data_IF_179673394295
#
_entry.id   IF_179673394295
#
_cell.length_a   1.000
_cell.length_b   1.000
_cell.length_c   1.000
_cell.angle_alpha   90.00
_cell.angle_beta   90.00
_cell.angle_gamma   90.00
#
_symmetry.space_group_name_H-M   'P 1'
#
loop_
_entity.id
_entity.type
_entity.pdbx_description
1 polymer ?
#
# COMPACT_ATOMS: atom_id res chain seq x y z
N UNK A 1 9.16 -9.96 5.92
CA UNK A 1 8.57 -8.12 5.77
C UNK A 1 7.06 -8.61 4.85
N UNK A 2 6.06 -8.45 5.25
CA UNK A 2 4.83 -9.21 5.28
C UNK A 2 3.82 -7.66 4.87
N UNK A 3 3.41 -7.87 3.10
CA UNK A 3 2.90 -6.73 2.93
C UNK A 3 1.35 -7.49 2.88
N UNK A 4 0.24 -6.86 3.85
CA UNK A 4 -0.66 -7.49 3.67
C UNK A 4 -1.67 -6.35 2.74
N UNK A 5 -2.50 -6.97 1.79
CA UNK A 5 -3.31 -5.63 0.51
C UNK A 5 -4.42 -5.61 0.94
N UNK A 6 -5.55 -6.72 1.48
CA UNK A 6 -6.91 -6.48 1.73
C UNK A 6 -7.19 -7.41 3.21
N UNK A 7 -6.32 -7.26 4.30
CA UNK A 7 -6.68 -7.57 5.73
C UNK A 7 -7.37 -9.09 5.94
N UNK A 8 -6.24 -10.43 4.96
CA UNK A 8 -6.06 -11.26 5.93
C UNK A 8 -6.00 -12.57 4.38
N UNK A 9 -6.70 -12.72 3.43
CA UNK A 9 -6.88 -13.88 2.27
C UNK A 9 -5.29 -13.52 0.99
N UNK A 10 -4.71 -12.20 1.00
CA UNK A 10 -3.69 -11.74 0.04
C UNK A 10 -2.63 -11.61 0.62
N UNK A 11 -2.01 -12.35 1.09
CA UNK A 11 -0.26 -11.71 1.69
C UNK A 11 0.84 -12.00 0.49
N UNK A 12 1.38 -10.53 0.28
CA UNK A 12 2.42 -10.79 -1.00
C UNK A 12 3.69 -10.76 -0.07
N UNK A 13 4.31 -11.96 -0.07
CA UNK A 13 5.94 -12.16 -0.05
C UNK A 13 6.87 -11.69 -0.60
N UNK A 14 7.75 -9.80 -0.66
CA UNK A 14 7.88 -9.01 -1.30
C UNK A 14 9.46 -9.31 -0.67
N UNK A 15 9.89 -10.54 -0.03
CA UNK A 15 11.28 -10.25 0.80
C UNK A 15 12.48 -9.96 -0.20
N UNK A 16 12.72 -10.62 -1.12
CA UNK A 16 13.27 -10.82 -2.41
C UNK A 16 13.61 -9.64 -2.94
N UNK A 17 12.34 -8.61 -3.24
CA UNK A 17 12.27 -7.45 -4.05
C UNK A 17 13.11 -6.36 -3.39
N UNK A 18 12.74 -6.13 -2.04
CA UNK A 18 13.82 -5.19 -0.68
C UNK A 18 15.63 -5.09 -0.75
N UNK A 19 15.70 -4.43 -1.59
CA UNK A 19 17.14 -3.67 -1.38
C UNK A 19 17.30 -2.45 -0.58
N UNK A 20 18.35 -2.03 0.03
CA UNK A 20 18.52 -0.87 0.67
C UNK A 20 17.91 0.09 0.26
N UNK A 21 18.15 0.68 -1.30
CA UNK A 21 17.51 1.39 -1.89
C UNK A 21 16.47 1.54 -2.22
N UNK A 22 15.86 0.68 -2.65
CA UNK A 22 14.40 0.35 -2.81
C UNK A 22 13.40 1.42 -2.11
N UNK A 23 12.95 2.25 -3.23
CA UNK A 23 11.96 3.32 -2.71
C UNK A 23 10.56 2.61 -2.34
N UNK A 24 9.65 3.63 -1.68
CA UNK A 24 8.31 3.33 -1.50
C UNK A 24 7.49 3.18 -2.46
N UNK A 25 7.55 4.30 -3.64
CA UNK A 25 7.38 4.20 -5.18
C UNK A 25 7.18 2.77 -5.69
N UNK A 26 8.41 2.12 -6.02
CA UNK A 26 8.51 0.79 -6.33
C UNK A 26 7.63 -0.31 -6.30
N UNK A 27 7.43 -0.41 -4.27
CA UNK A 27 6.77 -1.30 -3.68
C UNK A 27 5.01 -0.79 -4.15
N UNK A 28 4.74 0.73 -4.40
CA UNK A 28 3.50 0.98 -5.20
C UNK A 28 2.93 0.44 -6.63
N UNK A 29 4.25 0.69 -7.22
CA UNK A 29 4.37 0.41 -8.49
C UNK A 29 3.75 -1.07 -8.67
N UNK A 30 4.75 -2.17 -8.04
CA UNK A 30 4.94 -3.59 -7.76
C UNK A 30 3.20 -4.32 -7.93
N UNK A 31 3.08 -3.19 -6.71
CA UNK A 31 1.71 -3.78 -6.00
C UNK A 31 0.39 -3.73 -7.37
N UNK A 32 0.89 -2.50 -7.61
CA UNK A 32 -0.68 -1.73 -8.26
C UNK A 32 -0.58 -2.55 -10.05
N UNK A 33 0.72 -2.73 -10.69
CA UNK A 33 0.90 -3.41 -11.27
C UNK A 33 0.76 -4.52 -11.24
N UNK A 34 0.92 -5.62 -10.22
CA UNK A 34 0.48 -6.88 -9.93
C UNK A 34 -1.38 -6.86 -9.87
N UNK A 35 -2.24 -6.08 -9.65
CA UNK A 35 -3.38 -5.67 -9.64
C UNK A 35 -3.68 -5.22 -11.01
N UNK A 36 -3.13 -4.50 -12.00
CA UNK A 36 -3.53 -4.30 -12.86
C UNK A 36 -4.12 -2.84 -12.29
N UNK A 37 -3.74 -2.17 -11.68
CA UNK A 37 -4.50 -1.08 -11.16
C UNK A 37 -3.49 -0.08 -11.78
N UNK A 38 -4.42 0.99 -12.70
CA UNK A 38 -4.28 2.29 -13.17
C UNK A 38 -3.55 3.71 -12.75
N UNK A 39 -5.13 3.54 -11.57
CA UNK A 39 -5.05 5.07 -11.03
C UNK A 39 -4.01 4.50 -9.43
N UNK A 40 -2.72 5.06 -9.60
CA UNK A 40 -2.32 4.70 -8.56
C UNK A 40 -1.81 5.56 -7.33
N UNK A 41 -2.25 6.68 -7.99
CA UNK A 41 -2.18 8.21 -6.75
C UNK A 41 -3.18 7.75 -5.68
N UNK A 42 -4.14 7.24 -5.65
CA UNK A 42 -5.62 6.66 -4.88
C UNK A 42 -4.79 6.30 -3.42
N UNK A 43 -3.76 5.26 -4.37
CA UNK A 43 -3.22 3.72 -3.02
C UNK A 43 -2.14 4.67 -2.02
N UNK A 44 -1.82 3.42 -1.36
CA UNK A 44 -1.25 3.88 -0.60
C UNK A 44 -0.37 2.69 0.35
N UNK A 45 0.81 2.86 0.51
CA UNK A 45 1.21 1.68 2.07
C UNK A 45 1.84 2.55 3.30
N UNK A 46 0.53 1.87 4.32
CA UNK A 46 0.66 2.10 5.85
C UNK A 46 1.54 1.35 6.38
N UNK A 47 2.30 1.71 7.63
CA UNK A 47 2.92 0.98 8.65
C UNK A 47 2.75 1.21 9.82
N UNK A 48 3.69 0.41 11.15
CA UNK A 48 3.54 0.81 12.33
C UNK A 48 4.89 1.18 12.62
N UNK A 49 4.86 1.93 13.08
CA UNK A 49 6.19 2.06 13.85
C UNK A 49 6.09 1.29 15.27
N UNK A 50 7.78 1.32 16.08
CA UNK A 50 7.55 1.42 17.00
C UNK A 50 7.25 1.69 18.37
N UNK A 51 6.86 3.01 18.12
CA UNK A 51 5.92 3.30 19.20
C UNK A 51 4.42 3.64 18.71
N UNK A 52 4.13 2.38 18.02
CA UNK A 52 2.82 2.02 17.51
C UNK A 52 1.88 3.10 16.78
N UNK A 53 2.76 4.52 16.17
CA UNK A 53 2.23 4.96 15.35
C UNK A 53 2.13 4.70 14.09
N UNK A 54 0.98 4.99 13.45
CA UNK A 54 0.80 4.40 12.00
C UNK A 54 0.89 5.86 10.99
N UNK A 55 2.18 5.30 10.34
CA UNK A 55 2.81 6.00 9.15
C UNK A 55 2.61 6.04 7.52
N UNK A 56 2.23 6.62 6.62
CA UNK A 56 1.84 6.42 5.48
C UNK A 56 3.56 6.14 5.01
N UNK A 57 4.00 5.82 4.15
CA UNK A 57 5.19 5.41 3.40
C UNK A 57 5.34 6.24 2.38
N UNK A 58 6.59 7.15 2.50
CA UNK A 58 6.48 8.05 1.61
C UNK A 58 7.19 7.27 0.10
N UNK A 59 6.50 7.85 -1.31
CA UNK A 59 7.34 7.07 -1.91
C UNK A 59 8.80 7.45 -2.65
N UNK A 60 8.92 8.75 -2.22
CA UNK A 60 10.38 9.33 -3.01
C UNK A 60 11.72 8.70 -1.84
N UNK A 61 10.73 8.17 -0.93
CA UNK A 61 12.40 7.60 0.49
C UNK A 61 12.50 6.44 0.22
N UNK A 62 13.47 6.15 0.24
CA UNK A 62 14.03 4.26 0.86
C UNK A 62 13.17 3.88 1.79
N UNK A 63 12.53 2.71 1.44
CA UNK A 63 11.43 2.49 2.63
C UNK A 63 12.28 2.23 4.08
N UNK A 64 13.80 1.46 3.90
CA UNK A 64 14.86 1.26 5.18
C UNK A 64 15.04 2.25 5.78
N UNK A 65 14.90 3.33 5.18
CA UNK A 65 15.46 4.79 5.95
C UNK A 65 14.33 5.01 6.92
N UNK A 66 13.18 4.31 6.24
CA UNK A 66 11.45 5.28 6.88
C UNK A 66 11.17 4.17 8.14
N UNK A 67 11.10 3.05 7.72
CA UNK A 67 10.83 2.04 8.43
C UNK A 67 12.21 1.41 9.59
N UNK A 68 11.64 2.08 10.83
CA UNK A 68 13.16 2.05 12.26
C UNK A 68 12.87 1.19 12.89
N UNK A 69 11.83 0.22 12.09
CA UNK A 69 11.09 -0.48 13.24
C UNK A 69 11.96 -2.18 13.09
N UNK A 70 12.36 -3.25 14.19
CA UNK A 70 13.05 -4.51 14.03
C UNK A 70 11.76 -5.43 13.42
N UNK A 71 12.32 -6.41 12.30
CA UNK A 71 11.61 -7.51 11.94
C UNK A 71 10.74 -7.94 12.54
N UNK A 72 9.05 -8.79 12.45
CA UNK A 72 8.88 -8.31 11.17
C UNK A 72 8.12 -6.85 11.10
N UNK A 73 8.95 -6.51 9.79
CA UNK A 73 8.03 -5.69 9.22
C UNK A 73 6.54 -6.16 8.65
N UNK A 74 5.38 -5.23 9.13
CA UNK A 74 4.09 -5.35 8.33
C UNK A 74 3.56 -4.24 8.10
N UNK A 75 3.42 -4.39 6.98
CA UNK A 75 2.69 -3.05 6.00
C UNK A 75 1.50 -3.36 5.27
N UNK A 76 0.55 -2.43 5.02
CA UNK A 76 -0.57 -2.56 4.32
C UNK A 76 -1.36 -1.65 3.10
N UNK A 77 -1.18 -2.42 2.02
CA UNK A 77 -1.36 -1.46 0.85
C UNK A 77 -3.33 -0.60 1.07
N UNK A 78 -3.51 0.39 1.05
CA UNK A 78 -4.88 0.85 1.27
C UNK A 78 -5.06 2.03 0.57
N UNK A 79 -6.26 2.69 0.62
CA UNK A 79 -6.66 3.55 -0.20
C UNK A 79 -6.29 4.69 0.51
N UNK A 80 -5.36 5.84 0.14
CA UNK A 80 -5.19 6.96 0.95
C UNK A 80 -5.93 8.32 0.85
N UNK A 81 -6.08 8.55 -0.56
CA UNK A 81 -6.80 9.88 -0.98
C UNK A 81 -8.41 9.49 -1.31
N UNK A 82 -9.42 9.78 -1.20
CA UNK A 82 -10.42 9.42 -1.51
C UNK A 82 -11.28 10.14 -2.57
N UNK A 83 -11.18 10.11 -3.56
CA UNK A 83 -11.53 11.02 -4.68
C UNK A 83 -13.05 11.44 -3.89
N UNK A 84 -13.47 12.99 -4.21
CA UNK A 84 -14.68 13.63 -3.72
C UNK A 84 -16.01 12.98 -4.47
N UNK A 85 -15.46 12.29 -5.50
CA UNK A 85 -17.24 11.72 -6.64
C UNK A 85 -15.80 10.47 -7.03
N UNK A 86 -16.71 8.95 -6.31
CA UNK A 86 -16.13 7.79 -6.83
C UNK A 86 -16.31 7.07 -8.34
N UNK A 87 -16.87 8.20 -8.98
CA UNK A 87 -17.57 8.12 -10.18
C UNK A 87 -15.81 8.91 -11.40
N UNK A 88 -15.43 9.61 -10.50
CA UNK A 88 -14.07 9.58 -11.21
C UNK A 88 -12.73 8.98 -11.51
N UNK A 89 -13.02 7.91 -10.65
CA UNK A 89 -12.17 6.80 -11.05
C UNK A 89 -12.48 5.94 -12.80
N UNK A 90 -11.61 6.55 -13.60
CA UNK A 90 -11.91 6.09 -15.13
C UNK A 90 -12.24 4.53 -15.06
N UNK A 91 -11.15 4.00 -14.46
CA UNK A 91 -11.00 2.88 -14.65
C UNK A 91 -11.70 1.75 -13.79
N UNK A 92 -12.10 0.47 -14.32
CA UNK A 92 -13.68 -0.34 -13.84
C UNK A 92 -12.72 -1.24 -12.87
N UNK A 93 -11.67 -1.82 -12.79
CA UNK A 93 -10.46 -2.35 -12.03
C UNK A 93 -10.40 -1.27 -10.61
N UNK A 94 -9.85 -0.57 -11.08
CA UNK A 94 -9.37 0.59 -9.95
C UNK A 94 -10.54 1.19 -9.04
N UNK A 95 -11.66 0.96 -9.93
CA UNK A 95 -13.08 1.66 -9.11
C UNK A 95 -13.79 0.50 -8.08
N UNK A 96 -13.61 -0.84 -8.33
CA UNK A 96 -14.11 -2.18 -8.47
C UNK A 96 -12.46 -2.14 -6.89
N UNK A 97 -12.01 -2.28 -7.02
CA UNK A 97 -10.57 -1.87 -5.95
C UNK A 97 -10.82 -0.98 -5.02
N UNK A 98 -11.31 0.36 -5.26
CA UNK A 98 -11.90 1.69 -4.65
C UNK A 98 -13.00 1.19 -3.54
N UNK A 99 -14.07 0.72 -4.33
CA UNK A 99 -15.26 0.51 -3.71
C UNK A 99 -14.93 -0.44 -2.89
N UNK A 100 -14.30 -1.89 -3.06
CA UNK A 100 -14.17 -2.83 -2.00
C UNK A 100 -13.57 -2.24 -0.51
N UNK A 101 -12.36 -1.59 -1.37
CA UNK A 101 -11.74 -1.47 0.13
C UNK A 101 -12.63 -0.44 1.19
N UNK A 102 -13.28 0.64 0.33
CA UNK A 102 -14.01 1.64 0.83
C UNK A 102 -15.66 1.04 1.39
N UNK A 103 -15.83 0.04 1.21
CA UNK A 103 -17.11 -0.93 1.58
C UNK A 103 -16.87 -1.33 2.74
N UNK A 104 -15.65 -1.86 2.81
CA UNK A 104 -15.32 -2.96 3.99
C UNK A 104 -14.61 -1.87 4.84
N UNK A 105 -15.58 -0.92 5.72
CA UNK A 105 -14.47 -0.29 6.61
C UNK A 105 -15.20 -0.88 7.91
N UNK A 106 -14.25 -2.35 8.10
CA UNK A 106 -14.25 -2.79 9.59
C UNK A 106 -12.32 -3.26 9.25
N UNK A 107 -11.66 -2.61 9.05
CA UNK A 107 -10.24 -2.87 8.98
C UNK A 107 -9.71 -1.72 9.92
#
# INVERSE_FOLDING_TARGET
LTLSVFDDSSNVSILSLFQRETKGQFLIDHICNYYSLLEKDYFGIRYVDPEKQRHWLEPNKSIFKQMKSHPPYTMCFRVKFYPHEPLKIKEELTRYFFIFCTFNVHC
#
